data_IF_356455387837
#
_entry.id   IF_356455387837
#
_cell.length_a   1.000
_cell.length_b   1.000
_cell.length_c   1.000
_cell.angle_alpha   90.00
_cell.angle_beta   90.00
_cell.angle_gamma   90.00
#
_symmetry.space_group_name_H-M   'P 1'
#
loop_
_entity.id
_entity.type
_entity.pdbx_description
1 polymer ?
#
# COMPACT_ATOMS: atom_id res chain seq x y z
N UNK A 1 -0.93 -5.00 -6.39
CA UNK A 1 -1.08 -4.49 -5.75
C UNK A 1 -2.32 -4.48 -4.63
N UNK A 2 -2.09 -4.41 -3.24
CA UNK A 2 -3.21 -3.99 -2.46
C UNK A 2 -3.45 -2.67 -1.68
N UNK A 3 -4.18 -2.03 -1.90
CA UNK A 3 -4.74 -0.80 -0.61
C UNK A 3 -5.22 -0.98 0.48
N UNK A 4 -4.48 -0.50 2.27
CA UNK A 4 -5.01 -1.10 3.25
C UNK A 4 -5.08 0.06 3.89
N UNK A 5 -5.37 0.30 5.18
CA UNK A 5 -4.90 0.82 6.29
C UNK A 5 -4.44 0.00 7.58
N UNK A 6 -4.74 -1.31 7.78
CA UNK A 6 -4.85 -2.50 8.69
C UNK A 6 -3.37 -3.80 8.79
N UNK A 7 -3.45 -3.57 9.82
CA UNK A 7 -2.24 -5.03 9.95
C UNK A 7 -3.14 -6.02 9.33
N UNK A 8 -4.42 -6.50 9.93
CA UNK A 8 -5.60 -7.44 9.11
C UNK A 8 -4.75 -7.32 7.07
N UNK A 9 -5.33 -6.22 6.84
CA UNK A 9 -4.37 -6.04 5.45
C UNK A 9 -3.20 -6.00 5.31
N UNK A 10 -2.11 -6.34 5.88
CA UNK A 10 -0.87 -6.57 5.66
C UNK A 10 -0.46 -8.35 5.68
N UNK A 11 -1.30 -8.86 6.91
CA UNK A 11 -1.35 -10.07 6.95
C UNK A 11 -2.27 -10.90 5.80
N UNK A 12 -3.26 -10.21 5.48
CA UNK A 12 -3.73 -10.82 4.13
C UNK A 12 -3.12 -10.83 2.66
N UNK A 13 -2.18 -10.09 2.65
CA UNK A 13 -0.96 -10.11 1.37
C UNK A 13 0.20 -10.54 1.55
N UNK A 14 0.79 -11.13 2.94
CA UNK A 14 1.71 -11.74 3.37
C UNK A 14 1.99 -12.75 2.64
N UNK A 15 1.50 -13.73 1.85
CA UNK A 15 0.87 -15.09 1.87
C UNK A 15 1.34 -15.13 0.21
N UNK A 16 1.40 -14.12 -0.67
CA UNK A 16 1.21 -14.40 -2.14
C UNK A 16 2.12 -13.47 -2.72
N UNK A 17 2.95 -12.52 -1.88
CA UNK A 17 4.17 -11.57 -2.32
C UNK A 17 3.19 -10.27 -2.99
N UNK A 18 2.08 -10.10 -2.54
CA UNK A 18 1.61 -9.19 -2.94
C UNK A 18 2.05 -7.29 -2.63
N UNK A 19 2.42 -6.32 -3.04
CA UNK A 19 3.16 -5.09 -2.19
C UNK A 19 1.31 -4.43 -2.25
N UNK A 20 1.87 -3.84 -1.25
CA UNK A 20 0.87 -2.94 -0.35
C UNK A 20 0.98 -1.59 -0.18
N UNK A 21 -0.07 -0.83 -0.22
CA UNK A 21 -0.28 0.61 -0.42
C UNK A 21 -0.98 0.66 1.24
N UNK A 22 -0.34 1.84 2.24
CA UNK A 22 -0.89 1.94 3.28
C UNK A 22 -1.67 3.36 3.16
N UNK A 23 -3.00 3.06 3.29
CA UNK A 23 -3.69 4.97 3.11
C UNK A 23 -3.91 5.26 3.89
N UNK A 24 -3.35 6.52 4.72
CA UNK A 24 -3.44 7.38 5.68
C UNK A 24 -3.15 7.01 6.88
N UNK A 25 -1.89 5.71 6.89
CA UNK A 25 -1.60 4.89 7.74
C UNK A 25 -0.01 4.71 7.74
N UNK A 26 0.78 5.86 8.01
CA UNK A 26 2.28 5.65 7.56
C UNK A 26 3.12 5.00 8.86
N UNK A 27 2.78 4.30 9.66
CA UNK A 27 3.12 3.26 10.86
C UNK A 27 3.05 2.12 10.22
N UNK A 28 1.77 1.85 9.32
CA UNK A 28 1.51 0.58 8.36
C UNK A 28 2.57 0.27 7.92
N UNK A 29 3.56 -1.10 7.92
CA UNK A 29 4.84 -1.57 7.33
C UNK A 29 4.00 -1.97 5.60
N UNK A 30 4.47 -1.33 4.66
CA UNK A 30 3.43 -1.52 3.41
C UNK A 30 4.90 -0.62 2.62
N UNK A 31 5.31 -1.42 1.08
CA UNK A 31 6.28 -0.78 0.39
C UNK A 31 5.34 0.81 -0.25
N UNK A 32 4.51 1.19 -0.33
CA UNK A 32 3.94 2.07 -0.67
C UNK A 32 3.25 3.23 0.66
N UNK A 33 2.88 4.11 0.82
CA UNK A 33 2.37 4.84 1.70
C UNK A 33 1.32 6.10 1.05
N UNK A 34 -0.03 6.48 0.67
CA UNK A 34 -0.41 7.48 0.61
C UNK A 34 -1.40 8.23 1.54
N UNK A 35 -1.75 9.20 1.14
CA UNK A 35 -2.59 10.22 2.26
C UNK A 35 -3.91 10.13 1.02
N UNK A 36 -3.45 10.24 0.10
CA UNK A 36 -4.74 10.43 -0.80
C UNK A 36 -4.87 9.49 -1.79
N UNK A 37 -6.14 8.59 -2.34
CA UNK A 37 -6.30 7.98 -3.43
C UNK A 37 -5.77 8.57 -4.68
N UNK A 38 -5.41 9.62 -5.18
CA UNK A 38 -4.77 10.82 -6.07
C UNK A 38 -3.41 11.19 -6.00
N UNK A 39 -2.87 10.40 -4.54
CA UNK A 39 -1.18 9.97 -4.83
C UNK A 39 -1.07 8.49 -5.55
N UNK A 40 -1.92 7.47 -5.79
CA UNK A 40 -1.37 6.39 -6.43
C UNK A 40 -1.07 6.77 -7.82
N UNK A 41 -1.77 7.69 -8.39
CA UNK A 41 -0.68 7.61 -10.05
C UNK A 41 0.39 8.25 -10.14
N UNK A 42 1.05 8.50 -8.74
CA UNK A 42 2.52 9.39 -8.46
C UNK A 42 3.62 7.97 -8.11
N UNK A 43 2.95 6.58 -7.85
CA UNK A 43 3.61 6.13 -7.14
C UNK A 43 4.55 5.46 -8.50
N UNK A 44 6.08 5.29 -7.90
CA UNK A 44 7.14 4.44 -8.54
C UNK A 44 6.64 3.14 -9.63
N UNK A 45 5.67 2.59 -8.99
CA UNK A 45 5.39 1.44 -9.53
C UNK A 45 4.23 1.38 -10.57
N UNK A 46 3.66 2.52 -10.84
CA UNK A 46 2.36 2.53 -11.97
C UNK A 46 3.31 4.27 -12.74
N UNK A 47 4.83 4.66 -12.93
CA UNK A 47 5.36 5.46 -13.54
C UNK A 47 6.24 4.60 -14.07
N UNK A 48 6.24 4.67 -15.49
CA UNK A 48 7.19 3.97 -16.81
C UNK A 48 8.88 4.48 -16.80
#
# INVERSE_FOLDING_TARGET
VYIGDSMVDREHTAGVDMRLISFKNPDLPAEYHVNSFLDIPGLPIFQE
#
